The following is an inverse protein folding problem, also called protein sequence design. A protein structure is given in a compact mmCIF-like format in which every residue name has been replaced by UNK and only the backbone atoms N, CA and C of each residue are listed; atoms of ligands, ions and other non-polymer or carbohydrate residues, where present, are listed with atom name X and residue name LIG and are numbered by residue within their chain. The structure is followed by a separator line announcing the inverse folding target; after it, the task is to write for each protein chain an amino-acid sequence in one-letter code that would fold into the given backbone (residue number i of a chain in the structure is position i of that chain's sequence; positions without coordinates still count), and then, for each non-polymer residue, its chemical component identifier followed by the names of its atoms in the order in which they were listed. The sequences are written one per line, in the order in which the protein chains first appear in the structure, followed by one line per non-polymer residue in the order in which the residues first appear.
data_IF_378375958066
#
_entry.id   IF_378375958066
#
_cell.length_a   1.000
_cell.length_b   1.000
_cell.length_c   1.000
_cell.angle_alpha   90.00
_cell.angle_beta   90.00
_cell.angle_gamma   90.00
#
_symmetry.space_group_name_H-M   'P 1'
#
loop_
_entity.id
_entity.type
_entity.pdbx_description
1 polymer ?
#
# COMPACT_ATOMS: atom_id res chain seq x y z
N UNK A 1 -3.85 6.72 0.21
CA UNK A 1 -4.53 6.08 1.11
C UNK A 1 -4.85 7.20 1.62
N UNK A 2 -3.60 8.11 2.23
CA UNK A 2 -3.19 9.14 3.10
C UNK A 2 -4.09 10.35 3.38
N UNK A 3 -4.26 10.60 2.09
CA UNK A 3 -5.35 11.62 1.49
C UNK A 3 -6.73 11.56 1.89
N UNK A 4 -7.48 11.10 2.00
CA UNK A 4 -8.68 10.12 2.25
C UNK A 4 -9.08 10.97 4.01
N UNK A 5 -7.77 10.82 4.59
CA UNK A 5 -7.68 10.99 6.21
C UNK A 5 -7.30 12.35 7.02
N UNK A 6 -6.74 12.70 6.16
CA UNK A 6 -6.09 14.16 6.53
C UNK A 6 -6.68 15.02 6.06
N UNK A 7 -6.38 16.48 6.76
CA UNK A 7 -7.30 17.88 6.49
C UNK A 7 -6.82 18.17 5.16
N UNK A 8 -7.73 19.09 4.77
CA UNK A 8 -7.73 20.03 3.28
C UNK A 8 -5.94 20.32 3.23
N UNK A 9 -5.67 20.95 4.48
CA UNK A 9 -4.57 21.98 4.66
C UNK A 9 -3.14 20.83 4.42
N UNK A 10 -3.66 19.63 4.85
CA UNK A 10 -2.92 18.25 4.94
C UNK A 10 -1.62 18.77 6.33
N UNK A 11 -2.49 19.11 7.45
CA UNK A 11 -1.57 19.87 8.28
C UNK A 11 -1.19 18.77 9.76
N UNK A 12 -1.76 17.53 9.80
CA UNK A 12 -2.45 16.36 10.53
C UNK A 12 -2.05 15.01 10.04
N UNK A 13 -1.34 15.11 9.01
CA UNK A 13 -1.26 13.65 8.23
C UNK A 13 -0.25 12.94 8.99
N UNK A 14 0.71 13.37 10.12
CA UNK A 14 1.16 12.50 10.97
C UNK A 14 0.34 11.87 11.71
N UNK A 15 -0.21 12.63 12.78
CA UNK A 15 -1.54 11.61 13.28
C UNK A 15 -1.99 11.02 12.87
N UNK A 16 -2.49 10.74 11.41
CA UNK A 16 -2.66 9.71 10.73
C UNK A 16 -1.95 8.70 9.78
N UNK A 17 -0.76 9.21 10.04
CA UNK A 17 -0.03 7.96 9.30
C UNK A 17 0.45 6.88 9.85
N UNK A 18 0.78 6.42 11.04
CA UNK A 18 0.59 5.63 11.96
C UNK A 18 -0.53 4.21 11.67
N UNK A 19 -1.85 5.15 11.53
CA UNK A 19 -2.58 3.82 11.20
C UNK A 19 -2.77 3.55 9.96
N UNK A 20 -2.80 4.27 8.69
CA UNK A 20 -2.98 4.33 7.16
C UNK A 20 -1.87 3.57 6.92
N UNK A 21 -0.82 3.31 7.59
CA UNK A 21 0.81 2.58 7.52
C UNK A 21 0.40 0.97 7.71
N UNK A 22 -0.36 0.87 8.98
CA UNK A 22 -0.77 -0.01 9.72
C UNK A 22 -2.01 -0.87 8.72
N UNK A 23 -2.61 -0.02 8.14
CA UNK A 23 -3.84 -0.52 7.18
C UNK A 23 -2.87 -1.19 6.09
N UNK A 24 -1.92 -0.32 5.16
CA UNK A 24 -1.54 -0.83 4.34
C UNK A 24 -0.74 -2.22 4.56
N UNK A 25 0.21 -1.99 5.56
CA UNK A 25 0.87 -3.29 6.19
C UNK A 25 -0.16 -4.55 5.76
N UNK A 26 -1.17 -4.85 6.42
CA UNK A 26 -2.22 -5.88 7.09
C UNK A 26 -3.11 -5.56 5.58
N UNK A 27 -3.38 -4.92 4.59
CA UNK A 27 -4.23 -5.64 3.44
C UNK A 27 -3.29 -6.29 2.49
N UNK A 28 -4.29 -7.10 1.84
CA UNK A 28 -3.63 -7.43 0.33
C UNK A 28 -3.34 -6.62 -0.60
N UNK A 29 -1.67 -7.21 -1.52
CA UNK A 29 -1.37 -6.05 -2.34
C UNK A 29 -1.12 -7.22 -3.19
N UNK A 30 -1.40 -6.75 -4.32
CA UNK A 30 -1.62 -7.81 -5.49
C UNK A 30 -0.54 -8.08 -6.22
N UNK A 31 0.45 -7.03 -6.06
CA UNK A 31 1.99 -7.37 -6.89
C UNK A 31 2.45 -7.82 -6.06
N UNK A 32 2.06 -8.41 -4.67
CA UNK A 32 3.22 -9.27 -3.88
C UNK A 32 1.85 -10.35 -3.77
N UNK A 33 0.88 -10.37 -4.06
CA UNK A 33 0.01 -11.65 -3.67
C UNK A 33 -0.09 -12.28 -2.46
N UNK A 34 -0.38 -11.23 -1.32
CA UNK A 34 -0.31 -11.17 0.03
C UNK A 34 -0.16 -10.10 0.79
N UNK A 35 -0.43 -10.00 1.82
CA UNK A 35 0.13 -8.56 2.62
C UNK A 35 1.00 -8.32 2.81
N UNK A 36 1.45 -6.66 2.90
CA UNK A 36 3.28 -6.74 3.05
C UNK A 36 3.52 -7.23 4.22
N UNK A 37 3.10 -7.08 5.46
CA UNK A 37 3.20 -7.75 6.37
C UNK A 37 3.44 -8.94 6.26
N UNK A 38 3.02 -9.94 6.22
CA UNK A 38 2.66 -11.29 6.06
C UNK A 38 4.27 -11.58 4.84
N UNK A 39 3.91 -10.93 3.58
CA UNK A 39 5.73 -10.81 2.77
C UNK A 39 6.98 -10.71 3.74
N UNK A 40 7.02 -9.73 4.55
CA UNK A 40 8.10 -9.66 5.34
C UNK A 40 8.52 -10.44 6.22
N UNK A 41 7.06 -10.83 6.89
CA UNK A 41 7.65 -11.53 8.61
C UNK A 41 7.27 -13.37 8.44
N UNK A 42 6.49 -13.53 7.36
CA UNK A 42 6.10 -15.02 7.01
C UNK A 42 5.24 -15.26 8.30
N UNK A 43 4.21 -14.44 8.32
CA UNK A 43 3.41 -14.63 9.15
C UNK A 43 2.28 -13.69 9.59
N UNK A 44 1.12 -13.43 9.87
CA UNK A 44 -0.01 -12.75 9.85
C UNK A 44 0.20 -11.35 11.48
N UNK A 45 0.11 -10.31 11.40
CA UNK A 45 0.21 -9.41 12.79
C UNK A 45 -0.28 -9.85 13.45
N UNK A 46 -0.02 -10.08 14.96
CA UNK A 46 -0.83 -10.12 16.16
C UNK A 46 -1.39 -9.16 16.41
N UNK A 47 -2.78 -8.88 16.70
CA UNK A 47 -3.45 -7.36 16.76
C UNK A 47 -3.87 -7.34 18.59
N UNK A 48 -3.71 -6.38 19.09
CA UNK A 48 -4.35 -6.51 20.57
C UNK A 48 -5.55 -6.84 20.51
N UNK A 49 -6.76 -7.09 20.02
CA UNK A 49 -7.51 -7.17 19.99
C UNK A 49 -7.58 -8.78 19.71
N UNK A 50 -7.02 -9.64 19.43
CA UNK A 50 -6.56 -11.14 19.13
C UNK A 50 -6.08 -11.44 20.56
N UNK A 51 -5.05 -10.37 20.86
CA UNK A 51 -4.96 -11.50 22.18
C UNK A 51 -5.66 -11.09 23.49
N UNK A 52 -6.52 -9.83 23.59
CA UNK A 52 -7.43 -9.61 24.12
C UNK A 52 -8.55 -10.42 24.51
N UNK A 53 -8.81 -10.95 22.53
CA UNK A 53 -10.35 -12.16 22.68
C UNK A 53 -9.49 -13.77 22.74
N UNK A 54 -7.92 -14.06 23.24
CA UNK A 54 -7.36 -14.95 23.01
C UNK A 54 -7.98 -16.09 21.51
N UNK A 55 -7.70 -15.11 20.42
CA UNK A 55 -8.14 -15.81 19.23
C UNK A 55 -6.38 -15.98 18.19
N UNK A 56 -5.99 -16.66 19.11
CA UNK A 56 -4.16 -16.83 18.73
C UNK A 56 -4.58 -18.03 18.25
N UNK A 57 -3.77 -18.43 17.51
CA UNK A 57 -3.56 -19.26 15.97
C UNK A 57 -3.14 -21.12 17.11
N UNK A 58 -3.62 -22.07 16.95
CA UNK A 58 -3.50 -23.00 17.72
C UNK A 58 -2.13 -23.37 17.74
N UNK A 59 -1.05 -23.36 16.65
CA UNK A 59 0.10 -23.24 16.23
C UNK A 59 0.97 -22.67 17.59
N UNK A 60 0.20 -21.46 17.96
CA UNK A 60 1.15 -20.45 19.27
C UNK A 60 1.11 -21.08 20.29
N UNK A 61 -0.08 -21.97 20.62
CA UNK A 61 -0.14 -22.61 21.83
C UNK A 61 0.53 -23.97 22.34
N UNK A 62 1.11 -24.31 21.24
CA UNK A 62 2.44 -25.11 21.42
C UNK A 62 3.45 -24.70 22.47
N UNK A 63 4.17 -25.70 23.48
CA UNK A 63 4.95 -25.18 24.25
C UNK A 63 6.92 -25.47 23.69
N UNK A 64 6.68 -25.99 22.26
CA UNK A 64 7.64 -26.12 21.40
C UNK A 64 8.15 -25.40 20.39
N UNK A 65 8.89 -24.43 21.12
CA UNK A 65 9.65 -23.31 20.55
C UNK A 65 10.21 -23.46 19.40
N UNK A 66 10.92 -24.69 19.11
CA UNK A 66 11.69 -25.48 17.84
C UNK A 66 10.88 -25.81 16.48
N UNK A 67 9.53 -26.48 17.18
CA UNK A 67 8.49 -26.65 16.31
C UNK A 67 7.68 -25.06 15.56
N UNK A 68 7.38 -23.82 16.71
CA UNK A 68 7.14 -23.07 15.55
C UNK A 68 8.41 -22.34 14.83
N UNK A 69 9.70 -22.29 15.39
CA UNK A 69 10.53 -21.83 14.56
C UNK A 69 10.78 -22.22 13.20
N UNK A 70 10.57 -23.51 13.01
CA UNK A 70 10.82 -24.00 11.82
C UNK A 70 9.69 -24.30 10.76
N UNK A 71 8.42 -23.85 11.42
CA UNK A 71 7.31 -23.69 10.70
C UNK A 71 7.08 -21.57 9.89
N UNK A 72 7.84 -21.18 10.68
CA UNK A 72 8.35 -19.80 10.85
C UNK A 72 9.29 -19.62 9.64
N UNK A 73 10.30 -20.32 9.99
CA UNK A 73 11.28 -20.26 9.00
C UNK A 73 10.59 -20.98 7.45
N UNK A 74 10.15 -22.47 7.44
CA UNK A 74 9.12 -22.15 5.74
C UNK A 74 8.34 -21.68 5.41
N UNK A 75 7.46 -21.10 6.19
CA UNK A 75 6.39 -19.90 5.36
C UNK A 75 7.42 -18.47 4.99
N UNK A 76 8.53 -18.12 5.99
CA UNK A 76 9.21 -17.09 5.15
C UNK A 76 9.72 -17.27 3.56
N UNK A 77 10.44 -18.82 3.84
CA UNK A 77 11.06 -19.11 2.16
C UNK A 77 9.95 -19.18 1.22
N UNK A 78 8.50 -19.86 1.49
CA UNK A 78 7.45 -20.16 1.00
C UNK A 78 7.20 -18.78 0.00
N UNK A 79 7.15 -17.85 0.84
CA UNK A 79 6.47 -16.36 1.17
C UNK A 79 7.49 -15.54 -0.20
N UNK A 80 8.76 -15.63 0.19
CA UNK A 80 10.10 -15.14 -0.72
C UNK A 80 10.01 -15.67 -1.89
N UNK A 81 9.22 -16.89 -2.53
CA UNK A 81 9.54 -17.51 -3.66
C UNK A 81 7.98 -17.03 -4.14
N UNK A 82 7.30 -16.88 -3.64
CA UNK A 82 5.63 -16.49 -3.90
C UNK A 82 5.54 -14.88 -4.30
N UNK A 83 6.55 -13.73 -3.70
CA UNK A 83 6.53 -12.33 -4.02
C UNK A 83 7.87 -12.21 -4.88
N UNK A 84 8.88 -12.80 -4.81
CA UNK A 84 9.73 -12.92 -6.67
C UNK A 84 9.24 -13.07 -7.21
N UNK A 85 7.86 -14.23 -7.49
CA UNK A 85 7.44 -14.40 -8.83
C UNK A 85 5.97 -13.72 -9.02
N UNK A 86 5.35 -12.95 -8.49
CA UNK A 86 4.35 -11.81 -8.47
C UNK A 86 5.23 -10.40 -8.35
N UNK A 87 6.19 -10.08 -8.19
CA UNK A 87 6.82 -9.13 -8.88
C UNK A 87 7.41 -8.98 -10.00
N UNK A 88 8.07 -10.08 -10.96
CA UNK A 88 8.18 -10.49 -12.40
C UNK A 88 6.76 -10.28 -12.92
N UNK A 89 5.95 -10.87 -12.30
CA UNK A 89 4.68 -10.47 -13.40
C UNK A 89 4.43 -9.32 -13.16
N UNK A 90 4.35 -8.58 -12.09
CA UNK A 90 4.17 -7.45 -11.52
C UNK A 90 4.83 -6.30 -12.56
N UNK A 91 5.90 -5.94 -13.05
CA UNK A 91 7.07 -5.94 -13.41
C UNK A 91 6.69 -5.71 -15.33
N UNK A 92 6.60 -7.10 -15.74
CA UNK A 92 6.49 -7.49 -16.85
C UNK A 92 4.91 -6.39 -17.03
N UNK A 93 3.58 -6.88 -16.79
CA UNK A 93 2.64 -5.68 -16.72
C UNK A 93 2.53 -4.76 -16.65
N UNK A 94 3.21 -3.80 -15.59
CA UNK A 94 4.04 -2.46 -15.89
C UNK A 94 4.94 -1.81 -17.02
N UNK A 95 5.84 -2.77 -17.23
CA UNK A 95 6.23 -2.70 -18.59
C UNK A 95 6.17 -2.74 -19.87
N UNK A 96 4.45 -3.59 -20.44
CA UNK A 96 3.21 -2.83 -21.49
C UNK A 96 2.71 -2.05 -21.04
N UNK A 97 2.18 -1.34 -20.02
CA UNK A 97 1.68 0.02 -19.61
C UNK A 97 2.59 0.88 -19.81
N UNK A 98 3.90 0.91 -19.99
CA UNK A 98 4.28 2.13 -20.14
C UNK A 98 5.02 1.85 -21.70
N UNK A 99 4.87 1.10 -22.34
CA UNK A 99 4.87 1.28 -23.40
C UNK A 99 3.50 1.61 -24.57
N UNK A 100 1.95 1.78 -23.98
CA UNK A 100 1.02 1.94 -24.31
C UNK A 100 1.35 4.06 -23.83
N UNK A 101 2.06 4.08 -23.18
CA UNK A 101 2.74 5.57 -22.65
C UNK A 101 2.76 6.45 -23.40
N UNK A 102 2.69 7.35 -23.99
CA UNK A 102 2.68 8.60 -24.46
C UNK A 102 3.54 9.24 -23.93
N UNK A 103 4.91 9.73 -24.28
CA UNK A 103 5.63 10.56 -23.63
C UNK A 103 5.22 11.86 -23.92
N UNK A 104 4.79 12.94 -23.20
CA UNK A 104 4.54 14.08 -23.03
C UNK A 104 5.88 14.90 -23.35
N UNK A 105 5.78 16.10 -24.04
CA UNK A 105 6.94 16.89 -24.63
C UNK A 105 6.47 18.35 -24.28
N UNK A 106 7.31 19.06 -23.64
CA UNK A 106 6.70 20.25 -23.51
C UNK A 106 8.12 21.19 -23.64
N UNK A 107 7.54 22.51 -24.48
CA UNK A 107 8.20 23.85 -24.56
C UNK A 107 7.92 25.15 -23.53
N UNK A 108 8.87 25.96 -24.29
CA UNK A 108 8.73 26.86 -22.70
C UNK A 108 7.90 27.69 -23.38
N UNK A 109 7.16 27.92 -22.89
CA UNK A 109 5.51 29.16 -23.43
C UNK A 109 4.29 28.02 -23.37
N UNK A 110 4.55 26.68 -23.66
CA UNK A 110 3.63 25.84 -23.49
C UNK A 110 2.44 25.51 -22.29
N UNK A 111 1.02 26.02 -22.72
CA UNK A 111 0.09 25.98 -21.81
C UNK A 111 -0.20 24.37 -21.46
N UNK A 112 0.14 24.12 -20.36
CA UNK A 112 -0.25 22.92 -19.37
C UNK A 112 -1.17 23.19 -18.69
N UNK A 113 -1.59 21.68 -18.52
CA UNK A 113 -2.78 21.42 -17.32
C UNK A 113 -1.92 21.48 -16.03
N UNK A 114 -2.65 22.74 -14.88
CA UNK A 114 -2.25 21.99 -13.71
C UNK A 114 -2.95 21.53 -13.01
N UNK A 115 -3.06 20.52 -12.33
CA UNK A 115 -3.81 19.35 -11.67
C UNK A 115 -3.90 20.02 -10.01
N UNK A 116 -4.69 21.53 -10.10
CA UNK A 116 -4.71 22.16 -8.55
C UNK A 116 -5.80 20.94 -7.85
N UNK A 117 -5.18 20.77 -6.63
CA UNK A 117 -5.99 19.56 -5.83
C UNK A 117 -7.00 20.43 -4.78
N UNK A 118 -7.98 20.80 -5.63
CA UNK A 118 -9.32 21.10 -4.97
C UNK A 118 -10.44 19.86 -4.51
N UNK A 119 -10.54 20.01 -3.12
CA UNK A 119 -11.36 19.25 -2.49
C UNK A 119 -12.38 19.83 -3.14
N UNK A 120 -13.81 19.56 -3.55
CA UNK A 120 -14.93 20.18 -3.78
C UNK A 120 -15.45 19.62 -2.39
N UNK A 121 -16.18 20.63 -1.92
CA UNK A 121 -16.97 20.69 -0.33
C UNK A 121 -18.21 19.89 -1.18
N UNK A 122 -18.86 19.07 -0.34
CA UNK A 122 -20.37 17.89 -0.73
C UNK A 122 -21.29 18.88 -1.76
N UNK A 123 -21.36 19.32 -2.75
CA UNK A 123 -22.30 19.82 -3.86
C UNK A 123 -21.68 20.71 -4.31
N UNK A 124 -20.23 21.08 -4.44
CA UNK A 124 -19.50 21.80 -5.53
C UNK A 124 -19.44 21.19 -7.19
N UNK A 125 -20.02 21.86 -7.95
CA UNK A 125 -19.19 21.18 -9.74
C UNK A 125 -17.67 21.57 -9.71
N UNK A 126 -17.00 21.01 -9.55
CA UNK A 126 -15.45 21.01 -10.39
C UNK A 126 -15.08 21.97 -11.34
N UNK A 127 -14.84 23.67 -11.12
CA UNK A 127 -14.18 23.95 -12.17
C UNK A 127 -12.90 23.43 -12.55
N UNK A 128 -12.69 23.28 -13.42
CA UNK A 128 -11.09 22.88 -14.22
C UNK A 128 -10.23 24.49 -14.41
N UNK A 129 -10.10 24.86 -13.55
CA UNK A 129 -9.47 26.29 -14.41
C UNK A 129 -8.10 26.15 -14.91
N UNK A 130 -7.55 26.20 -16.49
CA UNK A 130 -6.67 26.60 -16.79
C UNK A 130 -5.64 27.07 -16.37
N UNK A 131 -4.57 27.35 -15.47
CA UNK A 131 -3.92 28.15 -14.64
C UNK A 131 -2.40 27.85 -15.72
N UNK A 132 -2.44 29.41 -16.10
CA UNK A 132 -1.09 30.27 -17.09
C UNK A 132 0.18 30.13 -16.07
N UNK A 133 1.59 29.89 -16.42
CA UNK A 133 2.71 29.85 -15.95
C UNK A 133 2.97 31.40 -16.30
N UNK A 134 2.91 32.37 -16.03
CA UNK A 134 3.46 33.42 -16.15
C UNK A 134 4.95 33.89 -15.80
#
# INVERSE_FOLDING_TARGET
MLRLFVHETQADWDVYLPRVLFAYRTSYHESLGNTPFFSLYGRDPELTLDLAFLNTTKNQKSNEVANYRRQLYKSLHDSRRMVERQLIKAQDRNAVRLQEQKVASYDEGDSVWVFQHFRAKRGEKKTKKLAFSN
#
